data_IF_135656612088
#
_entry.id   IF_135656612088
#
_cell.length_a   1.000
_cell.length_b   1.000
_cell.length_c   1.000
_cell.angle_alpha   90.00
_cell.angle_beta   90.00
_cell.angle_gamma   90.00
#
_symmetry.space_group_name_H-M   'P 1'
#
loop_
_entity.id
_entity.type
_entity.pdbx_description
1 polymer ?
#
# COMPACT_ATOMS: atom_id res chain seq x y z
N UNK A 1 4.47 28.54 22.73
CA UNK A 1 4.88 27.07 21.69
C UNK A 1 3.01 26.93 21.62
N UNK A 2 2.93 27.00 19.65
CA UNK A 2 1.93 26.69 19.49
C UNK A 2 1.22 25.07 19.15
N UNK A 3 0.59 24.83 19.55
CA UNK A 3 0.01 23.44 20.03
C UNK A 3 -1.02 23.40 18.94
N UNK A 4 -1.61 24.35 18.04
CA UNK A 4 -2.46 24.26 17.08
C UNK A 4 -1.88 23.66 16.10
N UNK A 5 -0.41 23.42 15.68
CA UNK A 5 -0.04 22.88 14.08
C UNK A 5 0.57 21.59 14.28
N UNK A 6 0.33 20.35 15.35
CA UNK A 6 0.34 19.30 15.08
C UNK A 6 -0.44 18.30 14.40
N UNK A 7 -0.32 17.62 13.55
CA UNK A 7 -1.23 16.86 13.26
C UNK A 7 -0.74 15.18 13.36
N UNK A 8 -2.01 14.80 13.93
CA UNK A 8 -1.44 13.25 14.86
C UNK A 8 -2.07 12.47 13.81
N UNK A 9 -2.56 12.04 13.03
CA UNK A 9 -2.66 10.92 12.22
C UNK A 9 -2.69 11.75 10.51
N UNK A 10 -2.39 10.94 9.63
CA UNK A 10 -2.79 11.67 8.29
C UNK A 10 -3.32 10.61 7.22
N UNK A 11 -3.79 11.45 6.48
CA UNK A 11 -4.81 11.06 5.44
C UNK A 11 -3.88 11.03 4.57
N UNK A 12 -3.90 10.01 3.54
CA UNK A 12 -2.67 10.20 2.38
C UNK A 12 -3.66 10.46 0.89
N UNK A 13 -4.63 10.01 1.00
CA UNK A 13 -5.67 10.13 -0.84
C UNK A 13 -6.59 10.75 0.25
N UNK A 14 -7.54 11.41 -1.03
CA UNK A 14 -8.78 11.75 -0.87
C UNK A 14 -9.70 10.82 -0.93
N UNK A 15 -9.59 10.04 -0.99
CA UNK A 15 -10.94 8.27 -0.96
C UNK A 15 -10.88 7.72 -0.10
N UNK A 16 -9.38 8.16 0.69
CA UNK A 16 -9.18 7.55 1.53
C UNK A 16 -10.28 6.99 2.89
N UNK A 17 -10.61 6.03 3.70
CA UNK A 17 -11.25 5.93 4.61
C UNK A 17 -10.55 5.37 6.22
N UNK A 18 -9.56 5.76 5.54
CA UNK A 18 -8.09 5.35 6.82
C UNK A 18 -7.38 6.66 6.94
N UNK A 19 -6.94 6.79 8.24
CA UNK A 19 -5.91 7.60 8.15
C UNK A 19 -4.72 6.99 9.12
N UNK A 20 -3.41 7.08 9.31
CA UNK A 20 -2.46 6.26 10.34
C UNK A 20 -1.77 7.23 11.17
N UNK A 21 -1.65 6.56 12.38
CA UNK A 21 -1.58 7.44 13.49
C UNK A 21 -0.27 8.00 13.35
N UNK A 22 0.21 9.03 13.72
CA UNK A 22 1.45 9.67 14.17
C UNK A 22 2.53 9.61 15.75
N UNK A 23 1.37 9.13 16.16
CA UNK A 23 1.81 8.80 17.77
C UNK A 23 0.46 7.97 18.46
N UNK A 24 0.63 7.33 19.53
CA UNK A 24 -0.04 7.06 20.12
C UNK A 24 -1.61 7.61 20.24
N UNK A 25 -2.64 7.27 20.52
CA UNK A 25 -3.82 8.09 20.47
C UNK A 25 -4.83 7.15 21.94
N UNK A 26 -5.63 7.80 22.86
CA UNK A 26 -6.36 6.90 23.33
C UNK A 26 -7.66 7.59 23.51
N UNK A 27 -8.49 6.41 24.04
CA UNK A 27 -9.84 6.73 24.22
C UNK A 27 -10.88 7.83 24.87
N UNK A 28 -11.48 8.48 23.77
CA UNK A 28 -12.03 9.58 24.13
C UNK A 28 -11.37 11.19 23.84
N UNK A 29 -10.00 10.51 23.29
CA UNK A 29 -9.25 11.86 23.41
C UNK A 29 -9.74 12.14 21.46
N UNK A 30 -9.39 13.75 21.42
CA UNK A 30 -9.50 13.91 20.17
C UNK A 30 -8.52 14.51 19.09
N UNK A 31 -7.68 13.84 17.57
CA UNK A 31 -7.14 13.97 17.08
C UNK A 31 -6.94 14.54 15.74
N UNK A 32 -6.15 15.70 15.76
CA UNK A 32 -6.03 16.48 14.67
C UNK A 32 -5.53 15.11 13.13
N UNK A 33 -6.13 14.98 12.26
CA UNK A 33 -5.72 14.16 11.08
C UNK A 33 -5.52 14.98 10.15
N UNK A 34 -4.60 15.03 9.51
CA UNK A 34 -4.32 15.82 8.20
C UNK A 34 -4.84 15.22 6.99
N UNK A 35 -5.49 15.89 5.84
CA UNK A 35 -6.59 15.56 4.87
C UNK A 35 -5.88 16.00 3.62
N UNK A 36 -5.40 15.26 2.79
CA UNK A 36 -4.58 15.37 1.01
C UNK A 36 -5.31 16.19 0.53
N UNK A 37 -6.57 16.76 0.18
CA UNK A 37 -7.09 16.95 -0.27
C UNK A 37 -6.90 19.06 -0.40
N UNK A 38 -6.43 19.62 0.59
CA UNK A 38 -6.62 21.14 1.17
C UNK A 38 -5.53 21.14 1.87
N UNK A 39 -5.17 20.41 2.74
CA UNK A 39 -4.24 20.74 3.84
C UNK A 39 -5.30 20.59 5.05
N UNK A 40 -6.26 20.56 5.05
CA UNK A 40 -7.05 20.74 6.55
C UNK A 40 -7.33 19.76 7.29
N UNK A 41 -7.57 20.14 8.54
CA UNK A 41 -7.56 19.28 9.70
C UNK A 41 -9.08 18.86 9.93
N UNK A 42 -9.59 17.38 10.06
CA UNK A 42 -10.32 16.99 10.36
C UNK A 42 -10.09 16.26 11.93
N UNK A 43 -10.99 17.06 13.04
CA UNK A 43 -10.85 16.62 14.44
C UNK A 43 -11.40 15.42 14.54
N UNK A 44 -11.15 14.40 15.01
CA UNK A 44 -11.44 12.92 15.02
C UNK A 44 -11.38 12.25 16.35
N UNK A 45 -12.85 12.38 17.54
CA UNK A 45 -12.75 11.49 18.07
C UNK A 45 -12.57 9.87 18.02
N UNK A 46 -11.09 9.64 19.16
CA UNK A 46 -10.95 8.10 19.23
C UNK A 46 -11.69 7.48 20.27
N UNK A 47 -12.04 6.55 20.06
CA UNK A 47 -12.75 5.41 20.57
C UNK A 47 -12.22 4.48 21.14
N UNK A 48 -11.12 3.93 20.76
CA UNK A 48 -10.45 3.01 21.45
C UNK A 48 -9.10 3.10 21.51
N UNK A 49 -7.80 2.40 22.43
CA UNK A 49 -6.63 3.00 22.28
C UNK A 49 -6.08 2.44 21.09
N UNK A 50 -5.65 3.64 20.32
CA UNK A 50 -4.18 2.63 18.56
C UNK A 50 -3.11 3.35 18.88
N UNK A 51 -2.47 2.07 18.83
CA UNK A 51 -1.26 2.81 18.55
C UNK A 51 -0.36 3.42 17.59
N UNK A 52 1.07 4.19 17.56
CA UNK A 52 1.42 4.68 17.01
C UNK A 52 1.73 3.68 15.56
N UNK A 53 1.34 4.17 14.19
CA UNK A 53 1.90 3.94 12.72
C UNK A 53 -0.03 2.61 12.34
N UNK A 54 -0.46 2.71 13.76
CA UNK A 54 -1.88 1.79 13.13
C UNK A 54 -3.11 2.70 12.93
N UNK A 55 -3.83 2.09 12.42
CA UNK A 55 -5.03 2.76 11.30
C UNK A 55 -6.17 3.14 11.95
N UNK A 56 -6.70 4.31 11.71
CA UNK A 56 -7.83 4.88 12.26
C UNK A 56 -9.11 5.38 11.07
N UNK A 57 -10.31 4.64 11.80
CA UNK A 57 -11.54 5.01 10.62
C UNK A 57 -11.94 6.12 10.70
N UNK A 58 -11.49 6.93 9.37
CA UNK A 58 -11.96 8.93 9.43
C UNK A 58 -12.77 9.06 9.10
N UNK A 59 -13.88 7.64 8.38
CA UNK A 59 -15.77 7.73 8.65
C UNK A 59 -16.23 6.59 8.66
N UNK A 60 -17.13 6.27 8.48
CA UNK A 60 -17.53 4.86 9.02
C UNK A 60 -17.97 4.25 7.97
N UNK A 61 -17.68 2.74 7.88
CA UNK A 61 -16.89 1.35 6.72
C UNK A 61 -18.06 0.44 7.21
N UNK A 62 -18.70 0.51 6.40
CA UNK A 62 -19.70 -0.78 6.68
C UNK A 62 -19.12 -2.12 6.11
N UNK A 63 -20.03 -3.56 7.21
CA UNK A 63 -19.57 -4.46 6.67
C UNK A 63 -19.30 -4.69 5.28
N UNK A 64 -18.64 -5.70 5.09
CA UNK A 64 -18.36 -6.05 3.83
C UNK A 64 -17.61 -4.63 2.81
N UNK A 65 -17.87 -3.47 2.83
CA UNK A 65 -17.62 -2.28 2.63
C UNK A 65 -15.72 -2.30 2.40
N UNK A 66 -15.01 -2.22 1.19
CA UNK A 66 -13.61 -1.83 1.04
C UNK A 66 -13.28 -1.00 1.94
N UNK A 67 -11.89 -1.41 2.59
CA UNK A 67 -10.95 -0.14 3.02
C UNK A 67 -10.25 0.01 2.57
N UNK A 68 -9.69 1.66 2.33
CA UNK A 68 -8.70 2.37 1.53
C UNK A 68 -7.80 3.01 2.13
N UNK A 69 -6.87 2.70 1.91
CA UNK A 69 -5.30 3.96 2.62
C UNK A 69 -4.49 3.54 0.88
N UNK A 70 -4.14 5.02 0.89
CA UNK A 70 -2.96 5.24 0.06
C UNK A 70 -3.93 5.02 -1.38
N UNK A 71 -4.92 5.50 -1.69
CA UNK A 71 -5.98 5.45 -2.99
C UNK A 71 -5.85 3.98 -3.12
N UNK A 72 -5.64 2.78 -2.31
CA UNK A 72 -5.88 1.58 -3.33
C UNK A 72 -6.51 0.52 -1.91
N UNK A 73 -7.46 -0.29 -1.94
CA UNK A 73 -8.00 -1.41 -1.59
C UNK A 73 -7.08 -1.99 -0.59
N UNK A 74 -6.83 -1.95 0.44
CA UNK A 74 -6.27 -2.72 1.34
C UNK A 74 -6.63 -3.79 2.19
N UNK A 75 -8.13 -3.97 2.36
CA UNK A 75 -8.84 -5.17 2.95
C UNK A 75 -10.11 -5.13 2.56
N UNK A 76 -10.99 -5.40 3.32
CA UNK A 76 -12.47 -5.80 3.23
C UNK A 76 -13.06 -5.60 4.50
N UNK A 77 -13.97 -4.67 4.62
CA UNK A 77 -14.76 -4.89 6.69
C UNK A 77 -15.27 -6.39 6.91
N UNK A 78 -14.69 -6.83 7.83
CA UNK A 78 -15.91 -7.86 8.35
C UNK A 78 -16.72 -7.67 8.86
N UNK A 79 -16.57 -6.24 9.45
CA UNK A 79 -18.13 -5.79 10.44
C UNK A 79 -18.22 -4.88 10.45
N UNK A 80 -19.03 -3.59 10.68
CA UNK A 80 -19.33 -2.18 10.28
C UNK A 80 -17.71 -1.88 11.40
N UNK A 81 -17.32 -0.63 11.15
CA UNK A 81 -16.28 0.21 11.37
C UNK A 81 -16.86 1.69 11.85
N UNK A 82 -16.59 2.23 12.90
CA UNK A 82 -17.23 3.72 13.22
C UNK A 82 -15.78 4.35 12.79
N UNK A 83 -16.48 5.86 12.71
CA UNK A 83 -15.32 6.71 12.70
C UNK A 83 -14.67 6.89 13.66
N UNK A 84 -12.88 6.95 13.84
CA UNK A 84 -12.39 7.01 14.99
C UNK A 84 -12.50 5.72 15.67
N UNK A 85 -12.49 4.49 15.20
CA UNK A 85 -12.54 3.20 15.33
C UNK A 85 -10.94 2.89 14.81
N UNK A 86 -10.25 1.72 15.46
CA UNK A 86 -8.67 1.23 15.13
C UNK A 86 -9.48 0.00 13.59
N UNK A 87 -8.56 0.47 12.92
CA UNK A 87 -8.85 -0.17 11.67
C UNK A 87 -7.51 -1.77 11.51
N UNK A 88 -7.59 -2.94 11.77
CA UNK A 88 -6.94 -3.74 12.60
C UNK A 88 -7.78 -5.52 12.09
N UNK A 89 -6.40 -6.27 11.95
CA UNK A 89 -7.01 -7.75 11.16
C UNK A 89 -8.34 -8.07 11.79
N UNK A 90 -8.54 -7.74 13.08
CA UNK A 90 -10.01 -8.50 13.97
C UNK A 90 -11.14 -7.98 12.62
N UNK A 91 -11.40 -7.05 12.31
CA UNK A 91 -12.00 -6.17 11.65
C UNK A 91 -11.68 -5.98 9.94
N UNK A 92 -10.95 -6.67 9.31
CA UNK A 92 -10.71 -6.09 8.09
C UNK A 92 -9.56 -7.44 7.58
N UNK A 93 -10.10 -8.03 6.70
CA UNK A 93 -9.63 -9.02 5.79
C UNK A 93 -8.67 -8.15 4.39
N UNK A 94 -7.70 -8.74 4.76
CA UNK A 94 -6.55 -8.08 3.92
C UNK A 94 -6.79 -9.05 2.80
N UNK A 95 -6.93 -8.02 1.39
CA UNK A 95 -7.35 -8.76 0.12
C UNK A 95 -5.58 -8.89 -0.66
N UNK A 96 -4.74 -8.22 -0.11
CA UNK A 96 -3.52 -8.66 -0.22
C UNK A 96 -2.94 -9.83 -0.03
N UNK A 97 -2.56 -10.49 -0.82
CA UNK A 97 -1.87 -12.05 -0.28
C UNK A 97 -2.53 -13.02 -0.56
N UNK A 98 -3.98 -13.07 -0.93
CA UNK A 98 -4.75 -13.57 -1.74
C UNK A 98 -4.97 -13.90 -3.22
N UNK A 99 -3.89 -14.70 -3.69
CA UNK A 99 -3.79 -14.59 -5.24
C UNK A 99 -4.92 -15.49 -5.81
N UNK A 100 -5.93 -16.28 -4.85
CA UNK A 100 -6.93 -17.37 -5.35
C UNK A 100 -8.17 -16.53 -5.10
N UNK A 101 -8.24 -15.42 -4.25
CA UNK A 101 -9.72 -15.06 -3.89
C UNK A 101 -10.04 -13.79 -4.70
N UNK A 102 -9.23 -12.85 -6.03
CA UNK A 102 -9.37 -12.11 -6.37
C UNK A 102 -10.10 -12.41 -7.84
N UNK A 103 -10.71 -13.96 -7.61
CA UNK A 103 -11.33 -14.17 -9.13
C UNK A 103 -12.86 -14.91 -8.52
N UNK A 104 -13.46 -14.27 -7.60
CA UNK A 104 -14.59 -14.63 -7.09
C UNK A 104 -15.80 -13.72 -6.97
N UNK A 105 -15.65 -12.89 -7.24
CA UNK A 105 -16.83 -11.89 -7.44
C UNK A 105 -16.31 -10.61 -8.50
N UNK A 106 -16.02 -10.24 -9.49
CA UNK A 106 -16.17 -9.19 -10.62
C UNK A 106 -16.89 -9.52 -11.70
N UNK A 107 -17.41 -8.70 -12.20
CA UNK A 107 -17.81 -9.27 -13.44
C UNK A 107 -16.50 -9.82 -14.50
N UNK A 108 -16.83 -11.10 -15.00
CA UNK A 108 -16.02 -11.57 -15.77
C UNK A 108 -15.31 -10.82 -16.78
N UNK A 109 -13.87 -10.55 -16.24
CA UNK A 109 -13.17 -10.23 -17.81
C UNK A 109 -12.71 -11.60 -18.07
N UNK A 110 -13.07 -11.82 -19.33
CA UNK A 110 -12.66 -12.46 -20.14
C UNK A 110 -11.14 -12.89 -20.05
N UNK A 111 -10.87 -14.07 -20.32
CA UNK A 111 -9.34 -13.93 -20.08
C UNK A 111 -8.65 -13.08 -20.86
N UNK A 112 -7.86 -12.27 -20.31
CA UNK A 112 -6.85 -11.31 -21.04
C UNK A 112 -6.09 -12.08 -22.01
N UNK A 113 -6.40 -12.50 -22.94
CA UNK A 113 -5.58 -13.19 -24.10
C UNK A 113 -4.24 -13.06 -23.32
N UNK A 114 -3.10 -13.99 -22.44
CA UNK A 114 -2.03 -13.80 -22.02
C UNK A 114 -0.92 -13.93 -22.85
N UNK A 115 -1.98 -14.15 -24.68
CA UNK A 115 -0.71 -14.24 -26.04
C UNK A 115 -0.19 -12.81 -26.19
N UNK A 116 -1.14 -11.41 -26.00
CA UNK A 116 -0.83 -10.40 -26.69
C UNK A 116 0.21 -9.72 -25.34
N UNK A 117 0.37 -10.08 -23.97
CA UNK A 117 1.09 -9.10 -23.26
C UNK A 117 2.78 -9.93 -23.41
N UNK A 118 2.63 -11.42 -23.67
CA UNK A 118 3.85 -11.80 -23.74
C UNK A 118 4.33 -11.57 -25.20
N UNK A 119 4.01 -11.71 -26.04
CA UNK A 119 4.60 -11.19 -27.46
C UNK A 119 5.00 -9.55 -27.39
N UNK A 120 4.51 -9.06 -26.44
CA UNK A 120 5.03 -7.38 -26.24
C UNK A 120 6.53 -7.42 -25.88
N UNK A 121 6.57 -8.41 -24.51
CA UNK A 121 7.76 -8.59 -23.67
C UNK A 121 8.77 -9.47 -24.72
N UNK A 122 8.72 -9.84 -25.36
CA UNK A 122 9.43 -11.11 -25.96
C UNK A 122 9.66 -10.26 -27.74
N UNK A 123 9.67 -9.34 -28.27
CA UNK A 123 9.76 -8.62 -28.78
C UNK A 123 11.37 -8.43 -28.73
N UNK A 124 12.24 -9.67 -29.73
CA UNK A 124 13.73 -9.35 -29.40
C UNK A 124 14.25 -8.07 -29.47
N UNK A 125 14.69 -7.68 -28.51
CA UNK A 125 15.88 -6.39 -28.81
C UNK A 125 17.03 -6.70 -29.46
N UNK A 126 16.45 -6.65 -30.85
CA UNK A 126 17.76 -6.99 -31.91
C UNK A 126 19.07 -5.98 -31.10
N UNK A 127 19.58 -6.24 -30.48
CA UNK A 127 21.16 -6.31 -29.68
C UNK A 127 21.72 -5.74 -31.00
N UNK A 128 21.82 -4.80 -31.69
CA UNK A 128 23.00 -4.18 -32.90
C UNK A 128 24.53 -4.35 -31.81
N UNK A 129 24.85 -5.90 -32.19
CA UNK A 129 26.16 -6.78 -31.85
C UNK A 129 26.96 -5.41 -31.96
N UNK A 130 27.28 -4.48 -32.55
CA UNK A 130 28.45 -3.32 -32.84
C UNK A 130 28.01 -2.47 -31.58
N UNK A 131 27.15 -2.24 -30.97
CA UNK A 131 26.52 -1.32 -29.72
C UNK A 131 26.44 -1.92 -28.02
N UNK A 132 26.79 -3.43 -28.19
CA UNK A 132 26.52 -3.87 -27.04
C UNK A 132 28.08 -4.55 -26.05
N UNK A 133 28.30 -3.47 -26.45
CA UNK A 133 30.10 -3.01 -24.81
C UNK A 133 29.73 -1.77 -24.23
N UNK A 134 29.56 -2.61 -22.79
CA UNK A 134 29.52 -1.34 -21.70
C UNK A 134 30.69 -1.56 -20.78
N UNK A 135 31.05 -0.37 -20.21
CA UNK A 135 32.12 -0.18 -19.19
C UNK A 135 31.73 -0.85 -17.96
N UNK A 136 31.93 -2.06 -17.77
CA UNK A 136 31.50 -2.86 -16.33
C UNK A 136 32.88 -3.26 -15.39
N UNK A 137 32.12 -3.87 -14.06
CA UNK A 137 33.39 -3.64 -13.01
C UNK A 137 34.20 -5.40 -13.19
N UNK A 138 35.19 -5.36 -13.42
CA UNK A 138 35.56 -7.25 -13.29
C UNK A 138 35.46 -7.02 -12.00
N UNK A 139 35.07 -8.67 -11.84
CA UNK A 139 35.09 -9.14 -10.57
C UNK A 139 35.76 -10.26 -10.32
N UNK A 140 36.21 -10.92 -9.06
CA UNK A 140 37.29 -11.76 -9.07
C UNK A 140 37.18 -13.21 -9.61
N UNK A 141 35.96 -14.00 -10.01
CA UNK A 141 35.55 -14.98 -11.25
C UNK A 141 35.65 -14.61 -12.31
N UNK A 142 36.11 -13.23 -13.06
CA UNK A 142 36.11 -13.17 -14.58
C UNK A 142 34.74 -12.40 -14.87
N UNK A 143 34.22 -12.71 -14.15
CA UNK A 143 32.47 -11.83 -14.86
C UNK A 143 32.54 -10.26 -14.90
N UNK A 144 31.76 -9.83 -15.61
CA UNK A 144 31.64 -8.04 -15.34
C UNK A 144 30.44 -7.72 -14.97
N UNK A 145 30.21 -6.97 -14.05
CA UNK A 145 29.31 -6.34 -13.82
C UNK A 145 29.06 -4.88 -13.88
N UNK A 146 27.58 -4.33 -14.24
CA UNK A 146 26.88 -3.44 -13.92
C UNK A 146 26.70 -2.73 -12.17
N UNK A 147 27.01 -1.51 -12.10
CA UNK A 147 26.77 -0.65 -11.33
C UNK A 147 25.26 -0.94 -10.26
N UNK A 148 24.10 -1.11 -11.80
CA UNK A 148 22.90 -0.89 -11.69
C UNK A 148 22.23 -2.18 -11.06
N UNK A 149 22.41 -2.52 -9.54
CA UNK A 149 21.92 -2.92 -8.57
C UNK A 149 20.87 -2.74 -8.12
N UNK A 150 19.76 -3.01 -8.37
CA UNK A 150 18.01 -3.07 -7.88
C UNK A 150 17.86 -3.86 -6.59
N UNK A 151 18.33 -2.49 -5.95
CA UNK A 151 17.99 -3.50 -4.45
C UNK A 151 16.52 -3.33 -3.47
N UNK A 152 15.86 -4.01 -3.94
CA UNK A 152 14.40 -4.14 -2.82
C UNK A 152 14.82 -4.30 -1.23
N UNK A 153 14.13 -3.31 -0.70
CA UNK A 153 14.32 -3.34 0.68
C UNK A 153 12.59 -3.41 1.14
N UNK A 154 12.35 -4.43 1.19
CA UNK A 154 10.96 -5.32 1.99
C UNK A 154 10.52 -4.15 3.08
N UNK A 155 9.84 -3.22 3.49
CA UNK A 155 9.00 -2.83 3.79
C UNK A 155 7.27 -3.41 5.03
N UNK A 156 7.12 -4.08 4.18
CA UNK A 156 6.36 -4.77 4.93
C UNK A 156 5.93 -6.39 4.45
N UNK A 157 5.68 -7.07 5.52
CA UNK A 157 5.53 -8.80 5.52
C UNK A 157 4.96 -8.97 3.78
N UNK A 158 3.51 -8.34 3.74
CA UNK A 158 3.38 -8.25 2.29
C UNK A 158 3.63 -8.39 0.94
N UNK A 159 5.30 -7.61 0.89
CA UNK A 159 5.57 -7.63 0.21
C UNK A 159 6.79 -8.34 -0.45
N UNK A 160 7.35 -8.97 1.08
CA UNK A 160 8.56 -10.39 0.60
C UNK A 160 7.54 -11.33 -0.44
N UNK A 161 6.24 -11.51 -0.52
CA UNK A 161 6.19 -12.43 -1.48
C UNK A 161 6.74 -11.94 -3.12
N UNK A 162 6.72 -10.87 -3.55
CA UNK A 162 7.18 -10.60 -4.74
C UNK A 162 9.00 -10.60 -5.03
N UNK A 163 9.51 -10.54 -3.95
CA UNK A 163 10.99 -10.35 -4.19
C UNK A 163 11.77 -11.74 -4.40
N UNK A 164 10.68 -13.19 -4.14
CA UNK A 164 11.40 -14.45 -4.39
C UNK A 164 11.50 -14.65 -5.76
N UNK A 165 11.07 -13.93 -6.72
CA UNK A 165 11.04 -13.73 -8.27
C UNK A 165 12.15 -13.38 -8.70
N UNK A 166 12.99 -12.12 -8.34
CA UNK A 166 13.36 -11.05 -9.07
C UNK A 166 15.21 -11.86 -9.22
#
# INVERSE_FOLDING_TARGET
MNEQSQIDAICIAPHDNTATLLRDAHAGESIAVGMPADGSRLMLPVLEDIAFGHKVAVRPIAAGEDVLKYGEVIGRATRAIESGQHVHVDNVVSLRGRGDDLHAAGPEAGPIAAADHVELLLKPCVLDASRASFMGYPRLDGSAGTRNLVGGIVGAICANENDSHI
#
